data_IF_698641625474
#
_entry.id   IF_698641625474
#
_cell.length_a   1.000
_cell.length_b   1.000
_cell.length_c   1.000
_cell.angle_alpha   90.00
_cell.angle_beta   90.00
_cell.angle_gamma   90.00
#
_symmetry.space_group_name_H-M   'P 1'
#
loop_
_entity.id
_entity.type
_entity.pdbx_description
1 polymer ?
#
# COMPACT_ATOMS: atom_id res chain seq x y z
N UNK A 1 12.08 -4.36 7.04
CA UNK A 1 10.51 -4.51 7.38
C UNK A 1 10.01 -4.74 5.92
N UNK A 2 8.80 -5.52 6.04
CA UNK A 2 8.37 -5.85 4.49
C UNK A 2 6.78 -5.60 4.60
N UNK A 3 6.47 -4.94 3.31
CA UNK A 3 5.48 -4.27 3.26
C UNK A 3 4.99 -4.71 1.96
N UNK A 4 4.26 -6.04 1.84
CA UNK A 4 3.52 -6.82 1.13
C UNK A 4 2.12 -5.53 0.31
N UNK A 5 1.95 -5.45 -0.82
CA UNK A 5 1.30 -4.44 -1.81
C UNK A 5 0.05 -5.55 -2.07
N UNK A 6 -1.22 -5.36 -1.85
CA UNK A 6 -2.46 -6.23 -2.30
C UNK A 6 -3.50 -5.26 -2.24
N UNK A 7 -4.03 -6.06 -3.53
CA UNK A 7 -5.12 -5.32 -4.27
C UNK A 7 -6.48 -5.37 -3.26
N UNK A 8 -6.35 -6.04 -1.90
CA UNK A 8 -7.21 -5.66 -1.23
C UNK A 8 -8.67 -6.49 -1.41
N UNK A 9 -8.60 -8.04 -2.35
CA UNK A 9 -9.20 -8.70 -3.26
C UNK A 9 -9.68 -9.71 -1.52
N UNK A 10 -10.62 -10.49 -2.23
CA UNK A 10 -11.24 -10.95 -0.27
C UNK A 10 -10.74 -11.83 -0.25
N UNK A 11 -9.89 -13.04 -0.49
CA UNK A 11 -8.87 -13.71 -0.34
C UNK A 11 -7.49 -13.60 0.20
N UNK A 12 -6.94 -12.47 -0.22
CA UNK A 12 -5.80 -11.53 0.74
C UNK A 12 -6.20 -11.08 1.57
N UNK A 13 -7.48 -10.26 1.87
CA UNK A 13 -8.13 -9.80 3.18
C UNK A 13 -8.03 -11.05 4.16
N UNK A 14 -9.20 -11.85 3.83
CA UNK A 14 -9.04 -12.80 4.69
C UNK A 14 -7.91 -13.65 5.13
N UNK A 15 -7.01 -13.97 4.27
CA UNK A 15 -5.25 -14.36 4.98
C UNK A 15 -5.14 -13.54 5.47
N UNK A 16 -4.95 -12.00 5.64
CA UNK A 16 -4.29 -10.89 6.87
C UNK A 16 -5.15 -11.06 7.93
N UNK A 17 -6.42 -11.43 7.48
CA UNK A 17 -7.34 -11.14 9.18
C UNK A 17 -6.88 -12.90 9.52
N UNK A 18 -6.82 -13.89 9.07
CA UNK A 18 -6.50 -15.05 9.89
C UNK A 18 -4.99 -15.31 10.33
N UNK A 19 -4.33 -14.41 9.67
CA UNK A 19 -2.71 -14.50 10.15
C UNK A 19 -3.02 -13.51 11.56
N UNK A 20 -3.53 -12.34 11.70
CA UNK A 20 -3.54 -11.49 12.70
C UNK A 20 -4.62 -12.38 13.70
N UNK A 21 -5.69 -12.85 13.79
CA UNK A 21 -6.37 -13.84 14.75
C UNK A 21 -5.48 -14.74 15.09
N UNK A 22 -4.81 -15.53 14.52
CA UNK A 22 -4.06 -16.59 14.61
C UNK A 22 -2.51 -15.94 15.38
N UNK A 23 -2.44 -14.55 15.50
CA UNK A 23 -1.53 -13.99 16.09
C UNK A 23 0.03 -14.54 15.66
N UNK A 24 -0.37 -14.57 14.08
CA UNK A 24 0.95 -15.05 13.07
C UNK A 24 1.54 -13.80 12.35
N UNK A 25 0.74 -12.65 12.32
CA UNK A 25 1.16 -11.66 11.47
C UNK A 25 2.32 -11.14 12.30
N UNK A 26 3.75 -10.93 11.86
CA UNK A 26 4.80 -10.16 12.72
C UNK A 26 4.73 -8.79 12.68
N UNK A 27 5.22 -8.12 13.78
CA UNK A 27 4.85 -6.82 13.96
C UNK A 27 6.04 -5.98 12.31
N UNK A 28 6.89 -6.88 12.07
CA UNK A 28 7.76 -6.26 10.54
C UNK A 28 6.88 -6.58 9.61
N UNK A 29 6.08 -6.65 9.38
CA UNK A 29 4.76 -7.28 8.38
C UNK A 29 3.93 -6.33 8.28
N UNK A 30 4.02 -4.85 7.20
CA UNK A 30 2.70 -3.61 7.10
C UNK A 30 2.14 -3.84 6.24
N UNK A 31 1.15 -5.08 5.60
CA UNK A 31 0.55 -5.00 4.39
C UNK A 31 0.04 -3.87 3.58
N UNK A 32 0.28 -3.27 2.63
CA UNK A 32 -0.11 -2.32 1.84
C UNK A 32 -1.47 -2.60 0.96
N UNK A 33 -2.66 -2.09 1.31
CA UNK A 33 -3.88 -2.45 1.06
C UNK A 33 -4.45 -1.25 -0.17
N UNK A 34 -4.06 -1.70 -1.20
CA UNK A 34 -5.17 -0.86 -2.57
C UNK A 34 -6.86 -1.45 -2.41
N UNK A 35 -7.40 -0.62 -2.07
CA UNK A 35 -8.93 -1.09 -1.95
C UNK A 35 -9.53 -1.40 -3.30
N UNK A 36 -9.41 -2.42 -3.94
CA UNK A 36 -10.30 -2.62 -5.51
C UNK A 36 -12.16 -2.62 -5.07
N UNK A 37 -12.67 -2.83 -4.11
CA UNK A 37 -13.99 -3.00 -3.90
C UNK A 37 -14.18 -2.68 -2.40
N UNK A 38 -15.38 -1.85 -2.35
CA UNK A 38 -15.98 -1.81 -1.55
C UNK A 38 -16.66 -2.74 -0.61
N UNK A 39 -16.21 -3.71 0.35
CA UNK A 39 -16.65 -4.82 0.79
C UNK A 39 -16.59 -5.05 2.22
N UNK A 40 -17.85 -5.49 3.04
CA UNK A 40 -17.51 -5.67 4.35
C UNK A 40 -16.68 -6.86 5.02
N UNK A 41 -15.86 -7.51 4.02
CA UNK A 41 -14.29 -8.07 4.54
C UNK A 41 -13.29 -7.18 4.58
N UNK A 42 -13.58 -6.17 3.70
CA UNK A 42 -12.35 -4.78 4.30
C UNK A 42 -12.93 -4.31 5.45
N UNK A 43 -14.10 -3.97 5.56
CA UNK A 43 -14.22 -3.38 7.19
C UNK A 43 -13.86 -3.89 8.40
N UNK A 44 -14.25 -5.03 8.30
CA UNK A 44 -14.00 -6.67 9.22
C UNK A 44 -12.12 -6.14 9.30
N UNK A 45 -11.53 -6.52 7.81
CA UNK A 45 -10.41 -6.21 8.20
C UNK A 45 -9.71 -5.37 9.25
N UNK A 46 -9.91 -4.53 8.78
CA UNK A 46 -9.56 -2.55 9.13
C UNK A 46 -9.77 -2.88 10.89
N UNK A 47 -10.95 -3.54 11.33
CA UNK A 47 -11.65 -4.31 12.64
C UNK A 47 -10.53 -4.63 13.26
N UNK A 48 -10.37 -5.81 12.85
CA UNK A 48 -9.49 -6.63 13.06
C UNK A 48 -7.82 -5.94 13.74
N UNK A 49 -7.67 -5.25 12.51
CA UNK A 49 -6.84 -4.49 12.80
C UNK A 49 -6.42 -3.61 14.20
N UNK A 50 -7.07 -2.94 14.38
CA UNK A 50 -7.63 -2.01 15.56
C UNK A 50 -7.97 -2.93 17.22
N UNK A 51 -8.42 -4.08 16.40
CA UNK A 51 -8.87 -4.98 17.89
C UNK A 51 -7.50 -5.77 18.31
N UNK A 52 -6.64 -6.39 17.26
CA UNK A 52 -5.48 -6.80 17.60
C UNK A 52 -4.29 -6.06 17.59
N UNK A 53 -4.17 -4.77 17.56
CA UNK A 53 -2.99 -3.76 17.10
C UNK A 53 -1.91 -4.20 16.88
N UNK A 54 -2.33 -4.40 15.49
CA UNK A 54 -1.78 -4.73 14.10
C UNK A 54 -1.87 -3.37 13.14
N UNK A 55 -0.41 -3.46 12.47
CA UNK A 55 -0.38 -2.05 11.77
C UNK A 55 -0.71 -2.87 10.43
N UNK A 56 -1.26 -1.82 9.62
CA UNK A 56 -1.74 -1.86 7.89
C UNK A 56 -1.77 -0.92 7.47
N UNK A 57 -1.30 -0.28 6.52
CA UNK A 57 -1.39 0.83 5.51
C UNK A 57 -2.75 0.46 4.71
N UNK A 58 -3.89 1.51 4.54
CA UNK A 58 -4.39 2.04 3.58
C UNK A 58 -4.37 2.97 2.47
N UNK A 59 -4.47 2.04 1.34
CA UNK A 59 -4.40 3.17 0.27
C UNK A 59 -5.68 4.42 -0.22
N UNK A 60 -5.71 5.74 0.66
CA UNK A 60 -7.19 6.51 0.45
C UNK A 60 -7.54 7.16 -1.59
N UNK A 61 -6.73 6.70 -2.01
CA UNK A 61 -6.67 7.41 -3.53
C UNK A 61 -6.73 6.25 -4.31
N UNK A 62 -7.26 4.87 -4.45
CA UNK A 62 -6.75 3.54 -5.14
C UNK A 62 -6.69 3.95 -6.82
N UNK A 63 -5.80 3.49 -7.37
CA UNK A 63 -5.55 3.68 -8.79
C UNK A 63 -6.80 2.83 -9.35
N UNK A 64 -7.11 1.67 -9.16
CA UNK A 64 -7.28 0.16 -9.48
C UNK A 64 -9.09 -0.03 -8.74
N UNK A 65 -9.52 -0.45 -9.70
CA UNK A 65 -10.96 -1.18 -9.10
C UNK A 65 -12.00 -0.27 -9.58
N UNK A 66 -12.98 -0.78 -8.42
CA UNK A 66 -14.24 -0.09 -8.63
C UNK A 66 -14.85 0.51 -7.06
N UNK A 67 -13.90 0.74 -5.56
CA UNK A 67 -14.48 1.23 -4.36
C UNK A 67 -15.16 2.11 -4.80
N UNK A 68 -14.96 3.64 -5.56
CA UNK A 68 -15.79 4.79 -5.75
C UNK A 68 -17.16 4.63 -6.25
N UNK A 69 -16.86 3.75 -7.07
CA UNK A 69 -18.29 3.65 -8.27
C UNK A 69 -18.67 2.70 -7.42
N UNK A 70 -18.66 1.44 -6.55
CA UNK A 70 -19.60 0.44 -5.91
C UNK A 70 -20.14 1.78 -4.59
N UNK A 71 -19.38 2.76 -4.59
CA UNK A 71 -20.02 3.56 -3.49
C UNK A 71 -20.89 4.25 -3.96
N UNK A 72 -21.09 4.89 -5.56
CA UNK A 72 -22.08 5.69 -6.05
C UNK A 72 -23.29 4.36 -6.01
N UNK A 73 -23.18 3.46 -6.43
CA UNK A 73 -24.35 2.56 -5.77
C UNK A 73 -24.82 2.80 -4.75
N UNK A 74 -24.56 2.85 -3.62
CA UNK A 74 -25.50 3.13 -1.94
C UNK A 74 -25.74 4.69 -2.05
N UNK A 75 -26.88 4.66 -2.61
CA UNK A 75 -27.79 6.06 -2.13
C UNK A 75 -27.48 7.27 -1.09
N UNK A 76 -27.14 6.23 -0.15
CA UNK A 76 -26.79 6.82 0.92
C UNK A 76 -25.33 7.59 1.06
N UNK A 77 -24.57 7.01 0.71
CA UNK A 77 -23.04 6.96 0.51
C UNK A 77 -22.53 6.73 2.13
N UNK A 78 -23.29 5.91 2.84
CA UNK A 78 -23.07 5.62 4.31
C UNK A 78 -22.04 4.29 4.62
N UNK A 79 -21.94 3.57 3.55
CA UNK A 79 -20.95 2.38 3.48
C UNK A 79 -19.33 2.76 3.58
N UNK A 80 -19.61 3.75 2.19
CA UNK A 80 -17.96 4.43 2.57
C UNK A 80 -17.38 5.37 3.76
N UNK A 81 -18.55 6.42 3.85
CA UNK A 81 -18.16 7.16 4.70
C UNK A 81 -17.89 6.34 5.98
N UNK A 82 -18.66 5.46 6.88
CA UNK A 82 -17.92 4.21 7.53
C UNK A 82 -16.74 3.78 7.41
N UNK A 83 -16.75 3.36 6.36
CA UNK A 83 -15.03 2.86 5.92
C UNK A 83 -14.11 4.25 6.08
N UNK A 84 -14.30 5.34 5.65
CA UNK A 84 -12.90 6.38 5.83
C UNK A 84 -13.17 6.46 7.12
N UNK A 85 -14.24 6.44 7.72
CA UNK A 85 -14.37 6.86 9.45
C UNK A 85 -13.56 6.18 10.63
N UNK A 86 -13.85 4.97 9.81
CA UNK A 86 -12.62 3.75 10.76
C UNK A 86 -11.13 3.84 10.39
N UNK A 87 -10.65 4.01 9.10
CA UNK A 87 -9.76 4.22 8.59
C UNK A 87 -8.80 6.09 9.05
N UNK A 88 -9.70 6.92 8.93
CA UNK A 88 -8.98 8.06 9.72
C UNK A 88 -9.21 7.77 11.18
N UNK A 89 -9.73 6.94 12.24
CA UNK A 89 -9.89 7.13 13.56
C UNK A 89 -9.29 6.14 14.30
N UNK A 90 -8.42 5.34 13.17
CA UNK A 90 -7.67 3.96 13.48
C UNK A 90 -6.24 4.39 13.41
N UNK A 91 -5.70 4.37 15.06
CA UNK A 91 -4.39 4.78 15.21
C UNK A 91 -3.50 3.46 14.25
N UNK A 92 -4.01 2.28 13.81
CA UNK A 92 -3.32 1.24 13.46
C UNK A 92 -3.30 0.92 11.94
N UNK A 93 -3.81 1.59 11.62
CA UNK A 93 -4.30 2.02 10.07
C UNK A 93 -3.05 2.88 9.77
N UNK A 94 -2.18 3.09 8.61
CA UNK A 94 -1.35 3.93 7.95
C UNK A 94 -2.24 4.51 6.84
N UNK A 95 -2.25 5.87 7.10
CA UNK A 95 -2.92 6.48 5.36
C UNK A 95 -2.42 6.52 4.21
N UNK A 96 -2.06 5.16 3.29
CA UNK A 96 -1.49 5.91 2.41
C UNK A 96 -1.90 6.72 1.23
N UNK A 97 -0.97 7.22 0.70
CA UNK A 97 -1.49 8.34 -0.76
C UNK A 97 -0.66 7.51 -2.06
N UNK A 98 -0.92 7.44 -2.75
CA UNK A 98 -0.16 7.66 -4.32
C UNK A 98 -0.17 8.70 -4.49
N UNK A 99 1.01 8.92 -5.21
CA UNK A 99 1.43 10.52 -5.49
C UNK A 99 0.92 10.36 -7.24
N UNK A 100 0.48 11.78 -7.58
CA UNK A 100 -0.22 12.03 -8.49
C UNK A 100 -1.15 12.62 -8.58
N UNK A 101 -1.94 13.00 -9.26
CA UNK A 101 -3.13 13.86 -10.09
C UNK A 101 -3.96 14.20 -8.82
N UNK A 102 -4.06 13.01 -8.16
CA UNK A 102 -5.15 13.65 -7.03
C UNK A 102 -4.69 13.46 -5.47
N UNK A 103 -3.87 13.16 -5.46
CA UNK A 103 -2.99 13.58 -4.25
C UNK A 103 -3.19 14.72 -3.08
N UNK A 104 -2.96 15.97 -4.39
CA UNK A 104 -2.84 16.89 -3.25
C UNK A 104 -4.45 17.14 -2.61
N UNK A 105 -5.50 17.04 -2.91
CA UNK A 105 -6.78 16.74 -2.47
C UNK A 105 -7.07 16.09 -1.60
N UNK A 106 -6.23 14.47 -1.77
CA UNK A 106 -6.32 13.56 -0.32
C UNK A 106 -5.58 14.08 0.43
N UNK A 107 -4.31 14.93 0.33
CA UNK A 107 -3.62 14.83 1.88
C UNK A 107 -4.59 16.36 2.29
N UNK A 108 -4.95 17.03 1.27
CA UNK A 108 -5.25 18.62 2.41
C UNK A 108 -6.19 17.91 2.97
N UNK A 109 -7.94 16.61 2.47
CA UNK A 109 -8.68 16.01 3.59
C UNK A 109 -7.96 15.24 4.98
N UNK A 110 -7.24 14.84 4.55
CA UNK A 110 -6.75 14.07 5.49
C UNK A 110 -5.76 14.91 6.99
N UNK A 111 -5.28 15.76 6.34
CA UNK A 111 -4.79 16.61 7.41
C UNK A 111 -5.69 17.88 7.88
N UNK A 112 -6.88 18.00 6.91
CA UNK A 112 -8.22 18.44 7.42
C UNK A 112 -9.17 17.74 8.83
N UNK A 113 -8.68 16.65 8.83
CA UNK A 113 -9.39 15.52 9.79
C UNK A 113 -8.16 15.16 10.94
N UNK A 114 -7.15 16.09 11.16
CA UNK A 114 -6.26 16.08 12.25
C UNK A 114 -5.37 14.90 11.76
N UNK A 115 -5.14 14.64 10.99
CA UNK A 115 -4.03 13.61 10.63
C UNK A 115 -2.58 14.45 10.13
N UNK A 116 -1.88 14.42 11.12
CA UNK A 116 -0.43 14.18 10.82
C UNK A 116 0.64 14.09 9.60
N UNK A 117 1.10 14.93 8.37
CA UNK A 117 2.28 14.46 7.34
C UNK A 117 2.85 13.60 8.02
N UNK A 118 3.10 13.22 9.23
CA UNK A 118 4.53 11.74 9.66
C UNK A 118 3.25 10.65 9.90
N UNK A 119 2.51 11.13 9.93
CA UNK A 119 1.33 9.52 9.80
C UNK A 119 0.60 8.90 8.71
N UNK A 120 1.31 9.47 7.68
CA UNK A 120 1.15 9.26 5.85
C UNK A 120 2.02 9.25 5.41
N UNK A 121 1.48 7.34 4.81
CA UNK A 121 2.55 6.79 3.58
C UNK A 121 2.46 7.50 2.28
N UNK A 122 3.84 7.81 1.46
CA UNK A 122 3.71 8.67 0.29
C UNK A 122 4.21 7.08 -0.31
N UNK A 123 2.99 7.32 -1.96
CA UNK A 123 3.69 5.88 -2.81
C UNK A 123 3.82 6.41 -3.92
N UNK A 124 4.94 6.30 -4.56
CA UNK A 124 5.24 6.51 -6.23
C UNK A 124 5.20 5.23 -7.04
N UNK A 125 4.49 5.41 -7.77
CA UNK A 125 4.54 3.90 -8.71
C UNK A 125 5.27 4.59 -10.04
N UNK A 126 4.91 5.76 -10.29
CA UNK A 126 5.79 6.38 -11.74
C UNK A 126 6.37 7.47 -11.30
N UNK A 127 7.02 8.06 -12.48
CA UNK A 127 7.68 9.29 -12.47
C UNK A 127 7.19 10.92 -12.15
N UNK A 128 5.71 10.93 -12.17
CA UNK A 128 4.58 11.96 -12.28
C UNK A 128 4.82 12.25 -10.78
N UNK A 129 4.37 11.42 -10.70
CA UNK A 129 4.56 11.73 -8.37
C UNK A 129 5.82 12.46 -7.90
N UNK A 130 7.15 12.17 -8.52
CA UNK A 130 8.00 12.68 -7.88
C UNK A 130 7.98 14.08 -7.39
N UNK A 131 7.69 15.17 -7.92
CA UNK A 131 7.19 16.23 -7.52
C UNK A 131 6.62 16.61 -6.36
N UNK A 132 5.66 16.08 -5.70
CA UNK A 132 5.07 16.09 -4.65
C UNK A 132 5.88 15.51 -3.45
N UNK A 133 7.22 14.69 -4.09
CA UNK A 133 8.00 14.73 -2.25
C UNK A 133 8.47 15.46 -1.62
N UNK A 134 8.57 16.54 -2.12
CA UNK A 134 9.27 18.19 -1.88
C UNK A 134 7.58 19.18 -1.76
N UNK A 135 7.39 19.24 -2.81
CA UNK A 135 5.81 20.28 -2.96
C UNK A 135 4.79 19.93 -1.85
N UNK A 136 4.28 18.36 -1.64
CA UNK A 136 3.10 18.37 -1.07
C UNK A 136 3.53 17.65 0.54
N UNK A 137 4.60 16.64 0.37
CA UNK A 137 4.69 15.31 1.49
C UNK A 137 5.56 16.61 2.14
N UNK A 138 6.32 17.47 1.73
CA UNK A 138 7.77 18.51 2.43
C UNK A 138 8.27 17.55 2.92
N UNK A 139 8.82 16.63 2.38
CA UNK A 139 9.75 14.96 3.01
C UNK A 139 9.45 14.77 4.05
N UNK A 140 8.31 14.70 4.85
CA UNK A 140 7.76 14.48 6.24
C UNK A 140 6.77 13.22 6.21
N UNK A 141 6.65 12.63 5.19
CA UNK A 141 6.10 11.48 5.16
C UNK A 141 7.00 10.42 6.04
N UNK A 142 5.66 9.66 6.86
CA UNK A 142 6.18 8.77 7.56
C UNK A 142 7.05 7.40 7.06
N UNK A 143 6.64 7.22 5.64
CA UNK A 143 7.60 6.48 5.02
C UNK A 143 7.34 6.58 3.00
N UNK A 144 8.13 6.36 2.66
CA UNK A 144 8.35 6.88 1.04
C UNK A 144 8.47 5.76 0.08
N UNK A 145 7.49 4.93 -0.11
CA UNK A 145 7.72 3.45 -0.76
C UNK A 145 7.85 4.32 -2.63
N UNK A 146 9.23 3.59 -3.32
CA UNK A 146 9.81 4.49 -3.98
C UNK A 146 10.11 2.72 -5.06
N UNK A 147 9.62 3.20 -6.33
CA UNK A 147 10.24 2.27 -7.33
C UNK A 147 11.92 2.13 -7.45
N UNK A 148 12.56 1.13 -7.57
CA UNK A 148 13.65 0.64 -8.21
C UNK A 148 14.03 1.46 -9.49
N UNK A 149 14.01 3.23 -9.63
CA UNK A 149 14.33 3.57 -10.32
C UNK A 149 15.29 5.28 -9.83
N UNK A 150 16.41 5.17 -10.61
CA UNK A 150 17.18 6.56 -10.33
C UNK A 150 16.40 7.75 -10.28
N UNK A 151 15.76 7.83 -11.17
CA UNK A 151 15.13 9.36 -11.13
C UNK A 151 14.47 9.67 -9.25
N UNK A 152 14.61 8.36 -8.25
CA UNK A 152 13.92 8.57 -6.77
C UNK A 152 15.29 8.83 -6.39
N UNK A 153 16.24 8.86 -6.60
CA UNK A 153 17.52 9.55 -5.93
C UNK A 153 17.44 10.30 -4.98
N UNK A 154 16.68 10.80 -5.45
CA UNK A 154 16.35 12.28 -4.11
C UNK A 154 15.55 12.46 -3.05
N UNK A 155 14.84 11.37 -3.02
CA UNK A 155 13.88 10.74 -1.60
C UNK A 155 14.96 9.91 -0.87
N UNK A 156 15.24 10.38 0.27
CA UNK A 156 16.66 9.95 0.60
C UNK A 156 16.03 8.84 2.44
N UNK A 157 15.06 10.11 2.85
CA UNK A 157 14.82 9.05 3.83
C UNK A 157 13.65 8.26 4.32
N UNK A 158 13.46 6.93 4.92
CA UNK A 158 12.29 6.91 5.56
C UNK A 158 11.92 5.67 4.14
N UNK A 159 12.84 5.11 3.38
CA UNK A 159 12.18 4.37 1.73
C UNK A 159 12.32 3.18 1.96
N UNK A 160 11.01 2.83 1.17
CA UNK A 160 10.54 1.29 1.37
C UNK A 160 10.67 1.07 -0.16
N UNK A 161 11.88 -0.29 -0.76
CA UNK A 161 11.93 0.13 -2.11
C UNK A 161 10.59 -1.13 -2.54
N UNK A 162 9.83 -0.69 -3.57
CA UNK A 162 8.81 -1.21 -4.18
C UNK A 162 9.23 -1.87 -5.33
N UNK A 163 9.14 -3.52 -5.88
CA UNK A 163 9.77 -3.82 -7.26
C UNK A 163 8.64 -4.53 -7.72
N UNK A 164 8.05 -3.98 -8.94
CA UNK A 164 7.23 -5.73 -9.40
C UNK A 164 7.98 -6.60 -10.47
N UNK A 165 8.28 -7.23 -9.51
CA UNK A 165 9.09 -8.82 -10.01
C UNK A 165 8.11 -9.17 -11.39
N UNK A 166 6.66 -9.39 -11.55
CA UNK A 166 5.52 -9.71 -12.28
C UNK A 166 6.29 -9.58 -13.59
N UNK A 167 6.02 -8.36 -13.18
CA UNK A 167 6.14 -7.11 -14.58
C UNK A 167 7.71 -7.53 -15.61
N UNK A 168 9.00 -7.61 -14.41
CA UNK A 168 10.22 -7.55 -14.89
C UNK A 168 10.19 -9.39 -15.44
N UNK A 169 9.49 -10.18 -14.75
CA UNK A 169 9.59 -11.39 -15.54
C UNK A 169 8.71 -11.21 -16.64
N UNK A 170 7.81 -10.90 -17.20
CA UNK A 170 6.73 -10.64 -18.07
C UNK A 170 7.65 -9.92 -19.67
N UNK A 171 8.37 -9.46 -19.15
CA UNK A 171 9.06 -8.54 -19.70
C UNK A 171 10.62 -9.46 -20.48
N UNK A 172 11.16 -10.02 -19.37
CA UNK A 172 12.08 -10.86 -19.67
C UNK A 172 11.82 -12.00 -20.81
N UNK A 173 10.24 -12.48 -20.46
CA UNK A 173 9.94 -13.82 -21.32
C UNK A 173 9.25 -13.76 -22.66
N UNK A 174 9.93 -14.63 -23.55
CA UNK A 174 9.23 -15.26 -24.44
C UNK A 174 8.92 -16.39 -23.88
N UNK A 175 7.53 -16.77 -23.24
CA UNK A 175 6.79 -17.44 -22.77
C UNK A 175 6.69 -19.36 -22.48
N UNK A 176 8.08 -19.20 -22.27
CA UNK A 176 7.95 -21.30 -21.91
C UNK A 176 8.09 -21.43 -20.59
N UNK A 177 7.17 -21.31 -19.62
CA UNK A 177 6.87 -21.29 -18.02
C UNK A 177 7.07 -22.79 -18.26
N UNK A 178 7.18 -23.83 -19.22
CA UNK A 178 6.92 -25.72 -18.92
C UNK A 178 8.74 -25.89 -19.31
N UNK A 179 9.62 -25.39 -19.15
CA UNK A 179 10.95 -25.43 -19.18
C UNK A 179 11.79 -25.48 -18.00
N UNK A 180 11.32 -24.52 -17.45
CA UNK A 180 11.77 -24.36 -15.83
C UNK A 180 11.06 -25.05 -14.62
N UNK A 181 11.77 -25.72 -13.85
CA UNK A 181 10.87 -26.09 -12.42
C UNK A 181 11.03 -25.05 -11.24
N UNK A 182 11.82 -23.79 -11.27
CA UNK A 182 12.08 -22.56 -10.60
C UNK A 182 13.08 -21.58 -11.27
N UNK A 183 11.86 -20.20 -10.41
CA UNK A 183 12.44 -19.46 -10.80
C UNK A 183 12.81 -18.43 -10.03
N UNK A 184 14.45 -17.67 -10.02
CA UNK A 184 14.57 -16.86 -9.01
C UNK A 184 13.68 -15.51 -9.11
N UNK A 185 12.91 -15.11 -7.89
CA UNK A 185 11.77 -14.23 -7.69
C UNK A 185 12.94 -13.00 -6.97
N UNK A 186 13.19 -12.72 -6.11
CA UNK A 186 13.95 -11.66 -5.47
C UNK A 186 14.91 -11.91 -3.96
N UNK A 187 15.89 -11.07 -4.12
CA UNK A 187 16.76 -10.93 -2.81
C UNK A 187 16.63 -10.02 -2.34
N UNK A 188 15.56 -9.19 -2.26
CA UNK A 188 15.15 -7.75 -1.54
C UNK A 188 15.27 -7.70 -0.37
N UNK A 189 15.03 -8.86 0.35
CA UNK A 189 14.65 -8.94 1.88
C UNK A 189 16.57 -9.22 2.24
N UNK A 190 17.38 -9.55 1.47
CA UNK A 190 18.82 -9.91 2.13
C UNK A 190 19.51 -8.35 1.82
N UNK A 191 19.14 -7.72 0.77
CA UNK A 191 19.57 -6.29 0.67
C UNK A 191 19.40 -4.98 1.02
N UNK A 192 17.66 -4.85 1.16
CA UNK A 192 17.29 -3.47 0.92
C UNK A 192 17.79 -2.62 2.41
N UNK A 193 18.27 -3.37 3.60
CA UNK A 193 19.13 -2.51 4.44
C UNK A 193 20.36 -1.77 3.75
N UNK A 194 21.42 -2.91 3.40
CA UNK A 194 22.52 -2.22 2.94
C UNK A 194 22.08 -1.46 1.31
N UNK A 195 21.32 -1.33 0.89
CA UNK A 195 20.73 -0.14 -0.19
C UNK A 195 20.08 1.02 0.41
N UNK A 196 20.28 1.15 1.71
CA UNK A 196 19.65 2.07 2.22
C UNK A 196 18.16 2.18 2.17
N UNK A 197 17.07 0.97 2.35
CA UNK A 197 15.94 1.45 2.66
C UNK A 197 15.75 0.68 4.18
N UNK A 198 14.48 0.83 4.51
CA UNK A 198 14.08 1.00 5.54
C UNK A 198 13.59 -0.85 5.71
N UNK A 199 12.43 -1.05 4.26
CA UNK A 199 12.18 -2.02 3.53
C UNK A 199 11.92 -2.31 2.37
N UNK A 200 11.79 -3.36 2.05
CA UNK A 200 10.48 -3.87 0.28
C UNK A 200 9.68 -3.71 0.67
N UNK A 201 8.86 -3.52 -0.72
CA UNK A 201 7.67 -4.25 -1.04
C UNK A 201 7.69 -4.64 -2.03
N UNK A 202 6.80 -5.68 -2.51
CA UNK A 202 6.39 -6.35 -3.46
C UNK A 202 5.03 -6.78 -3.92
N UNK A 203 4.50 -6.72 -5.06
CA UNK A 203 2.97 -6.96 -5.35
C UNK A 203 2.86 -8.40 -4.97
N UNK A 204 1.66 -8.12 -4.72
CA UNK A 204 1.17 -10.33 -4.57
C UNK A 204 0.78 -10.63 -6.29
N UNK A 205 0.46 -11.94 -5.79
CA UNK A 205 -0.01 -12.77 -7.69
C UNK A 205 -1.23 -12.43 -7.80
N UNK A 206 -0.93 -11.37 -8.70
CA UNK A 206 -2.78 -10.93 -9.20
C UNK A 206 -3.11 -12.16 -10.60
N UNK A 207 -3.94 -13.24 -10.36
CA UNK A 207 -4.34 -14.05 -10.98
C UNK A 207 -5.84 -13.82 -11.77
#
# INVERSE_FOLDING_TARGET
MYFPYLRGRQYELIAIRELIQKEKLSSYVIPIIEPVKLSSTLSNTIGICEEKNNSIAFVVNPQVGSLYADARKDKTGKKLNDLFTMVIQSKNVIKAIIAGNDSELKVNDLLSNGIDMNEIMSIYLDREGISDYEMLFNKSAMYNVIPYDMAFRRIREKRILLFDRFEAIKKERNNDYAKKEDEFFSDDHLYYNTDGYLGFSDYSIVG
#
